data_IF_461691821237
#
_entry.id   IF_461691821237
#
_cell.length_a   1.000
_cell.length_b   1.000
_cell.length_c   1.000
_cell.angle_alpha   90.00
_cell.angle_beta   90.00
_cell.angle_gamma   90.00
#
_symmetry.space_group_name_H-M   'P 1'
#
loop_
_entity.id
_entity.type
_entity.pdbx_description
1 polymer ?
#
# COMPACT_ATOMS: atom_id res chain seq x y z
N UNK A 1 -16.54 -4.90 -6.17
CA UNK A 1 -16.67 -5.28 -7.02
C UNK A 1 -15.02 -4.86 -6.94
N UNK A 2 -14.12 -6.11 -6.82
CA UNK A 2 -12.74 -5.30 -7.34
C UNK A 2 -12.56 -5.79 -8.99
N UNK A 3 -12.20 -5.06 -9.39
CA UNK A 3 -12.01 -5.18 -10.76
C UNK A 3 -10.55 -5.99 -11.50
N UNK A 4 -10.35 -7.50 -11.63
CA UNK A 4 -9.27 -8.21 -11.72
C UNK A 4 -8.62 -7.08 -13.07
N UNK A 5 -8.26 -6.09 -13.58
CA UNK A 5 -7.62 -5.17 -14.30
C UNK A 5 -6.67 -4.58 -14.17
N UNK A 6 -5.42 -5.21 -14.92
CA UNK A 6 -3.99 -4.79 -14.99
C UNK A 6 -2.83 -5.84 -15.36
N UNK A 7 -3.22 -7.46 -15.07
CA UNK A 7 -2.09 -8.11 -15.99
C UNK A 7 -2.46 -8.60 -17.07
N UNK A 8 -3.35 -8.63 -17.74
CA UNK A 8 -3.58 -9.45 -19.74
C UNK A 8 -2.86 -8.03 -20.22
N UNK A 9 -3.20 -6.81 -20.37
CA UNK A 9 -2.78 -6.08 -21.13
C UNK A 9 -1.67 -6.11 -21.34
N UNK A 10 -0.45 -5.91 -20.83
CA UNK A 10 0.88 -5.91 -21.00
C UNK A 10 0.93 -7.52 -21.49
N UNK A 11 0.80 -8.26 -21.09
CA UNK A 11 1.14 -9.35 -22.05
C UNK A 11 0.29 -9.54 -23.40
N UNK A 12 -0.78 -9.18 -23.57
CA UNK A 12 -1.76 -8.84 -24.68
C UNK A 12 -1.34 -8.32 -25.66
N UNK A 13 0.23 -7.04 -25.17
CA UNK A 13 0.74 -5.97 -25.59
C UNK A 13 1.90 -6.94 -26.62
N UNK A 14 2.74 -7.45 -25.97
CA UNK A 14 3.76 -8.27 -26.06
C UNK A 14 3.62 -9.69 -27.07
N UNK A 15 2.61 -10.22 -26.94
CA UNK A 15 1.85 -11.31 -27.90
C UNK A 15 1.22 -10.43 -29.10
N UNK A 16 1.52 -9.17 -29.29
CA UNK A 16 0.74 -8.77 -30.54
C UNK A 16 0.87 -9.25 -31.95
N UNK A 17 -0.41 -10.19 -31.89
CA UNK A 17 -0.51 -10.90 -33.39
C UNK A 17 -0.39 -10.17 -34.67
N UNK A 18 -0.41 -8.77 -34.35
CA UNK A 18 -0.36 -8.04 -35.65
C UNK A 18 1.00 -7.96 -36.08
N UNK A 19 1.95 -7.76 -34.72
CA UNK A 19 3.91 -7.43 -35.01
C UNK A 19 4.05 -9.07 -35.50
N UNK A 20 3.53 -10.34 -35.44
CA UNK A 20 3.96 -11.32 -35.43
C UNK A 20 3.51 -11.78 -37.27
N UNK A 21 2.23 -11.31 -37.26
CA UNK A 21 1.42 -11.12 -38.67
C UNK A 21 3.03 -10.39 -40.08
N UNK A 22 2.80 -9.44 -39.54
CA UNK A 22 3.98 -7.87 -40.36
C UNK A 22 5.40 -8.89 -40.16
N UNK A 23 5.58 -9.39 -38.93
CA UNK A 23 7.14 -10.21 -39.31
C UNK A 23 7.27 -11.20 -40.21
N UNK A 24 5.98 -11.86 -40.13
CA UNK A 24 5.76 -12.73 -41.17
C UNK A 24 5.77 -12.17 -42.38
N UNK A 25 5.11 -11.53 -42.88
CA UNK A 25 4.54 -10.92 -44.10
C UNK A 25 6.44 -9.97 -44.62
N UNK A 26 7.01 -9.67 -43.80
CA UNK A 26 8.24 -9.28 -44.31
C UNK A 26 9.05 -10.31 -44.33
N UNK A 27 9.10 -11.81 -43.84
CA UNK A 27 9.84 -12.24 -44.04
C UNK A 27 9.32 -12.91 -45.72
N UNK A 28 8.32 -13.16 -45.84
CA UNK A 28 8.13 -13.48 -47.71
C UNK A 28 8.13 -12.30 -48.38
N UNK A 29 8.12 -11.08 -47.89
CA UNK A 29 8.76 -10.04 -48.95
C UNK A 29 9.85 -9.73 -49.31
N UNK A 30 10.99 -10.12 -48.40
CA UNK A 30 12.44 -10.53 -48.21
C UNK A 30 13.23 -11.48 -49.15
N UNK A 31 12.14 -12.53 -48.89
CA UNK A 31 12.21 -13.87 -49.87
C UNK A 31 12.08 -13.90 -51.36
N UNK A 32 10.58 -12.96 -51.55
CA UNK A 32 10.33 -12.81 -53.11
C UNK A 32 11.41 -11.00 -53.92
N UNK A 33 11.89 -10.59 -52.99
CA UNK A 33 12.75 -9.55 -53.10
C UNK A 33 13.70 -10.19 -53.62
N UNK A 34 14.24 -11.44 -52.91
CA UNK A 34 15.78 -12.04 -52.92
C UNK A 34 15.79 -12.76 -54.34
N UNK A 35 14.81 -13.54 -55.30
CA UNK A 35 14.54 -14.35 -55.55
C UNK A 35 14.62 -13.30 -57.34
N UNK A 36 13.45 -12.25 -56.91
CA UNK A 36 13.06 -11.33 -58.02
C UNK A 36 14.60 -10.67 -58.19
N UNK A 37 15.57 -10.05 -57.60
CA UNK A 37 16.63 -9.74 -57.46
C UNK A 37 17.63 -10.49 -58.29
N UNK A 38 17.77 -12.01 -58.03
CA UNK A 38 18.35 -13.03 -59.04
C UNK A 38 18.35 -12.93 -60.05
N UNK A 39 16.82 -13.15 -60.40
CA UNK A 39 16.25 -13.27 -61.68
C UNK A 39 16.38 -12.54 -62.74
N UNK A 40 16.27 -11.00 -62.25
CA UNK A 40 15.77 -9.96 -63.42
C UNK A 40 16.80 -9.00 -62.81
N UNK A 41 18.12 -8.83 -62.01
CA UNK A 41 19.09 -7.98 -61.99
C UNK A 41 18.31 -6.40 -60.84
N UNK A 42 18.94 -5.92 -60.14
CA UNK A 42 18.85 -5.17 -59.50
C UNK A 42 17.96 -3.79 -59.53
N UNK A 43 17.51 -3.32 -61.09
CA UNK A 43 16.94 -1.79 -61.80
C UNK A 43 15.86 -2.61 -62.22
N UNK A 44 15.42 -4.01 -62.24
CA UNK A 44 14.13 -4.05 -62.74
C UNK A 44 12.68 -3.24 -62.18
N UNK A 45 11.87 -3.18 -62.62
CA UNK A 45 10.70 -2.56 -62.19
C UNK A 45 10.18 -3.10 -60.61
N UNK A 46 9.77 -4.27 -61.50
CA UNK A 46 9.13 -5.11 -60.14
C UNK A 46 10.16 -5.42 -58.94
N UNK A 47 11.55 -5.35 -59.02
CA UNK A 47 12.69 -5.28 -57.94
C UNK A 47 12.66 -4.18 -56.91
N UNK A 48 12.49 -2.97 -57.88
CA UNK A 48 11.73 -1.63 -57.39
C UNK A 48 10.33 -1.59 -55.80
N UNK A 49 9.54 -2.29 -57.05
CA UNK A 49 8.52 -2.58 -56.49
C UNK A 49 8.49 -3.10 -54.76
N UNK A 50 9.17 -4.76 -55.01
CA UNK A 50 9.05 -5.27 -53.84
C UNK A 50 10.12 -5.12 -52.76
N UNK A 51 11.12 -4.09 -53.26
CA UNK A 51 11.94 -3.28 -52.39
C UNK A 51 11.06 -2.63 -51.86
N UNK A 52 10.12 -1.48 -52.63
CA UNK A 52 8.95 -0.64 -51.84
C UNK A 52 8.07 -1.36 -51.40
N UNK A 53 7.66 -2.61 -51.13
CA UNK A 53 7.01 -3.20 -50.60
C UNK A 53 7.33 -3.73 -49.18
N UNK A 54 8.79 -4.21 -48.71
CA UNK A 54 9.60 -4.41 -47.85
C UNK A 54 9.69 -3.15 -46.90
N UNK A 55 10.01 -1.99 -47.51
CA UNK A 55 10.25 -0.86 -47.19
C UNK A 55 9.18 -0.69 -46.57
N UNK A 56 7.68 -0.64 -47.07
CA UNK A 56 6.71 -0.55 -46.36
C UNK A 56 6.37 -1.34 -45.13
N UNK A 57 6.54 -2.86 -45.38
CA UNK A 57 6.18 -3.47 -43.97
C UNK A 57 7.08 -3.21 -42.61
N UNK A 58 8.33 -2.85 -43.57
CA UNK A 58 9.40 -2.59 -41.84
C UNK A 58 8.89 -1.03 -41.63
N UNK A 59 8.50 -0.01 -42.44
CA UNK A 59 7.59 1.00 -41.89
C UNK A 59 6.69 0.84 -40.87
N UNK A 60 5.56 -0.34 -40.97
CA UNK A 60 4.28 -0.79 -40.74
C UNK A 60 5.06 -1.34 -39.22
N UNK A 61 5.93 -2.07 -39.14
CA UNK A 61 6.58 -2.25 -38.27
C UNK A 61 7.22 -1.69 -37.21
N UNK A 62 7.29 -0.36 -37.86
CA UNK A 62 8.08 0.63 -36.68
C UNK A 62 7.10 1.65 -36.18
N UNK A 63 5.93 1.55 -36.54
CA UNK A 63 4.69 2.53 -36.11
C UNK A 63 4.07 1.53 -35.24
N UNK A 64 4.12 0.51 -35.78
CA UNK A 64 3.34 -0.74 -34.76
C UNK A 64 4.18 -0.55 -33.04
N UNK A 65 5.39 -1.12 -33.35
CA UNK A 65 6.31 -0.87 -31.88
C UNK A 65 6.34 0.32 -31.58
N UNK A 66 5.91 1.44 -31.93
CA UNK A 66 5.68 2.90 -31.20
C UNK A 66 4.12 2.83 -30.58
N UNK A 67 3.51 2.51 -30.98
CA UNK A 67 1.91 2.60 -30.61
C UNK A 67 1.86 1.35 -29.57
N UNK A 68 2.42 0.23 -29.57
CA UNK A 68 2.46 -0.79 -28.43
C UNK A 68 3.12 -0.10 -26.77
N UNK A 69 4.68 0.89 -27.82
CA UNK A 69 5.01 1.79 -26.31
C UNK A 69 4.74 2.29 -26.11
N UNK A 70 3.31 3.09 -26.34
CA UNK A 70 2.68 4.11 -25.76
C UNK A 70 1.70 3.73 -25.35
N UNK A 71 1.10 2.78 -25.55
CA UNK A 71 0.01 2.07 -24.81
C UNK A 71 0.77 1.99 -23.22
N UNK A 72 1.70 0.95 -23.44
CA UNK A 72 2.81 0.65 -22.39
C UNK A 72 3.05 2.14 -21.22
N UNK A 73 3.65 2.98 -21.92
CA UNK A 73 3.05 4.11 -21.35
C UNK A 73 1.75 4.57 -20.33
N UNK A 74 1.14 4.76 -21.44
CA UNK A 74 -0.21 5.30 -20.92
C UNK A 74 -0.68 4.63 -19.62
N UNK A 75 -0.82 3.11 -20.12
CA UNK A 75 -0.99 2.17 -18.95
C UNK A 75 -0.58 2.24 -17.46
N UNK A 76 1.07 2.84 -17.78
CA UNK A 76 2.06 2.97 -16.47
C UNK A 76 1.43 4.07 -15.78
N UNK A 77 1.35 5.41 -16.28
CA UNK A 77 0.56 6.48 -16.01
C UNK A 77 -0.65 6.25 -15.16
N UNK A 78 -1.30 5.31 -15.65
CA UNK A 78 -2.73 5.21 -15.42
C UNK A 78 -2.46 4.48 -13.95
N UNK A 79 -1.76 3.05 -13.70
CA UNK A 79 -1.28 2.46 -12.43
C UNK A 79 -0.50 3.26 -11.70
N UNK A 80 0.14 4.32 -12.02
CA UNK A 80 0.47 4.71 -11.05
C UNK A 80 -0.13 5.94 -9.99
N UNK A 81 -1.27 6.82 -11.30
CA UNK A 81 -2.25 7.22 -10.20
C UNK A 81 -2.99 6.57 -9.43
N UNK A 82 -3.48 4.99 -9.97
CA UNK A 82 -4.31 4.06 -9.05
C UNK A 82 -3.46 3.83 -7.76
N UNK A 83 -2.39 3.75 -8.03
CA UNK A 83 -1.34 3.28 -6.90
C UNK A 83 -1.07 4.78 -5.93
N UNK A 84 -1.45 6.09 -5.58
CA UNK A 84 -1.06 6.86 -5.68
C UNK A 84 -2.39 7.80 -5.05
N UNK A 85 -3.54 7.42 -5.51
CA UNK A 85 -4.59 7.19 -4.78
C UNK A 85 -4.77 6.09 -3.95
N UNK A 86 -4.25 4.65 -4.31
CA UNK A 86 -4.66 3.88 -2.69
C UNK A 86 -3.54 4.60 -1.64
N UNK A 87 -2.17 4.89 -2.05
CA UNK A 87 -1.34 5.19 -0.47
C UNK A 87 -2.16 6.69 0.24
N UNK A 88 -2.86 7.50 -0.58
CA UNK A 88 -3.49 8.31 -0.42
C UNK A 88 -4.66 7.95 0.60
N UNK A 89 -5.42 7.06 -0.19
CA UNK A 89 -6.85 6.74 0.96
C UNK A 89 -6.08 5.78 2.31
N UNK A 90 -5.10 4.76 2.18
CA UNK A 90 -4.63 4.20 3.35
C UNK A 90 -4.00 5.23 4.80
N UNK A 91 -3.46 6.35 4.29
CA UNK A 91 -3.53 7.76 5.11
C UNK A 91 -4.27 8.04 5.47
N UNK A 92 -5.48 7.79 4.77
CA UNK A 92 -7.07 8.93 5.34
C UNK A 92 -7.18 8.01 6.68
N UNK A 93 -7.02 6.64 6.07
CA UNK A 93 -8.04 5.27 7.09
C UNK A 93 -7.30 5.12 8.16
N UNK A 94 -5.86 5.17 8.19
CA UNK A 94 -4.75 5.38 9.61
C UNK A 94 -5.71 6.31 10.29
N UNK A 95 -5.47 8.02 9.91
CA UNK A 95 -5.87 9.07 10.90
C UNK A 95 -6.94 9.21 11.13
N UNK A 96 -8.55 8.45 10.39
CA UNK A 96 -9.35 7.96 10.92
C UNK A 96 -9.23 7.02 12.29
N UNK A 97 -8.66 5.88 12.27
CA UNK A 97 -8.15 5.04 12.95
C UNK A 97 -7.85 4.99 14.51
N UNK A 98 -6.79 6.47 14.34
CA UNK A 98 -5.77 6.99 15.24
C UNK A 98 -7.10 7.98 16.41
N UNK A 99 -7.88 8.68 15.06
CA UNK A 99 -8.82 9.29 15.75
C UNK A 99 -10.04 9.18 16.67
N UNK A 100 -10.27 7.52 15.66
CA UNK A 100 -11.54 6.90 16.70
C UNK A 100 -10.71 6.42 18.14
N UNK A 101 -9.39 5.93 17.99
CA UNK A 101 -8.58 5.18 19.02
C UNK A 101 -8.40 6.41 20.27
N UNK A 102 -8.02 7.32 19.57
CA UNK A 102 -8.31 8.72 20.81
C UNK A 102 -9.62 8.81 21.55
N UNK A 103 -10.66 9.03 20.96
CA UNK A 103 -11.96 9.01 21.17
C UNK A 103 -12.69 7.56 22.56
N UNK A 104 -11.88 6.68 21.96
CA UNK A 104 -12.23 5.29 22.32
C UNK A 104 -11.37 5.56 24.38
N UNK A 105 -10.59 6.08 23.78
CA UNK A 105 -9.20 6.34 24.96
C UNK A 105 -10.10 7.04 26.39
N UNK A 106 -10.56 8.76 25.18
CA UNK A 106 -11.23 9.54 26.31
C UNK A 106 -12.88 9.05 26.61
N UNK A 107 -13.38 8.04 25.82
CA UNK A 107 -14.83 7.71 26.10
C UNK A 107 -14.32 6.74 27.93
N UNK A 108 -13.20 6.07 28.03
CA UNK A 108 -12.60 4.98 29.08
C UNK A 108 -12.25 5.87 29.96
N UNK A 109 -11.61 6.89 29.85
CA UNK A 109 -11.21 7.71 31.32
C UNK A 109 -12.67 8.89 31.65
N UNK A 110 -13.79 9.11 31.08
CA UNK A 110 -14.76 10.02 31.61
C UNK A 110 -15.68 8.13 32.51
N UNK A 111 -15.64 7.11 32.27
CA UNK A 111 -16.34 5.99 32.72
C UNK A 111 -15.54 5.85 33.79
N UNK A 112 -14.14 6.22 34.06
CA UNK A 112 -13.88 6.04 35.16
C UNK A 112 -13.83 6.54 36.33
N UNK A 113 -13.43 7.98 35.45
CA UNK A 113 -14.60 8.95 36.54
C UNK A 113 -15.57 9.35 36.89
N UNK A 114 -16.85 8.75 36.53
CA UNK A 114 -18.08 8.70 36.84
C UNK A 114 -18.42 7.39 37.46
N UNK A 115 -17.69 6.21 37.58
CA UNK A 115 -17.26 5.49 38.38
C UNK A 115 -16.80 5.47 39.55
N UNK A 116 -15.88 6.43 39.82
CA UNK A 116 -14.82 6.60 41.09
C UNK A 116 -15.62 7.25 41.65
N UNK A 117 -16.66 8.69 41.24
CA UNK A 117 -17.24 9.19 42.19
C UNK A 117 -18.54 8.89 42.43
N UNK A 118 -19.13 7.74 41.75
CA UNK A 118 -20.23 7.09 42.36
C UNK A 118 -19.78 5.88 43.88
N UNK A 119 -18.33 5.98 43.54
CA UNK A 119 -17.64 4.79 44.44
C UNK A 119 -17.17 5.50 45.55
N UNK A 120 -17.27 7.03 45.46
CA UNK A 120 -17.08 7.88 47.10
C UNK A 120 -17.80 7.44 48.04
N UNK A 121 -18.37 6.67 48.91
CA UNK A 121 -18.64 7.07 50.20
C UNK A 121 -19.44 7.60 50.70
N UNK A 122 -20.26 8.35 50.63
CA UNK A 122 -21.13 9.48 51.80
C UNK A 122 -20.62 9.48 52.77
N UNK A 123 -19.55 10.40 53.04
CA UNK A 123 -18.86 10.68 54.65
C UNK A 123 -20.14 11.27 55.63
N UNK A 124 -20.86 10.09 56.38
CA UNK A 124 -21.37 10.86 56.75
C UNK A 124 -20.96 11.50 58.07
N UNK A 125 -22.01 12.73 58.31
CA UNK A 125 -21.13 13.64 58.99
C UNK A 125 -20.47 12.88 60.77
N UNK A 126 -19.90 12.76 61.41
CA UNK A 126 -19.23 12.75 62.69
C UNK A 126 -20.37 13.29 63.75
N UNK A 127 -21.39 12.11 64.21
CA UNK A 127 -22.11 13.02 65.40
C UNK A 127 -21.38 12.85 66.58
N UNK A 128 -21.88 13.49 67.96
CA UNK A 128 -21.53 14.55 68.78
C UNK A 128 -20.96 12.90 69.50
N UNK A 129 -19.66 13.08 69.52
CA UNK A 129 -18.98 12.40 70.94
C UNK A 129 -19.63 12.99 72.09
N UNK A 130 -20.93 12.47 72.91
CA UNK A 130 -20.64 12.19 74.73
C UNK A 130 -19.54 12.17 75.42
N UNK A 131 -19.09 13.50 75.79
CA UNK A 131 -18.12 12.80 77.11
C UNK A 131 -18.31 12.14 78.09
N UNK A 132 -17.43 11.38 78.50
CA UNK A 132 -17.59 10.47 79.90
C UNK A 132 -15.64 10.31 80.49
N UNK A 133 -15.71 11.26 81.39
CA UNK A 133 -14.41 11.41 82.14
C UNK A 133 -13.62 9.90 83.11
N UNK A 134 -12.76 9.83 83.16
CA UNK A 134 -11.76 8.65 84.13
C UNK A 134 -11.51 7.28 83.54
N UNK A 135 -10.19 6.85 83.48
CA UNK A 135 -9.15 6.93 84.70
C UNK A 135 -7.92 5.99 83.93
N UNK A 136 -6.81 6.43 84.78
CA UNK A 136 -5.99 5.46 85.11
C UNK A 136 -4.71 5.38 84.03
N UNK A 137 -3.65 5.18 83.94
CA UNK A 137 -2.46 4.39 83.16
C UNK A 137 -2.24 3.83 84.29
N UNK A 138 -1.60 2.36 84.22
CA UNK A 138 -0.01 3.16 84.22
C UNK A 138 0.82 2.24 82.82
N UNK A 139 2.36 2.67 82.84
CA UNK A 139 2.93 2.39 82.11
C UNK A 139 3.66 1.18 81.97
N UNK A 140 4.66 0.69 81.18
CA UNK A 140 5.91 -0.25 80.56
C UNK A 140 6.50 -0.37 79.70
N UNK A 141 7.67 -0.28 79.82
CA UNK A 141 8.83 -1.07 78.81
C UNK A 141 8.53 -1.05 77.17
N UNK A 142 8.99 -0.45 75.93
CA UNK A 142 10.24 -0.18 75.86
C UNK A 142 10.90 -1.66 75.51
N UNK A 143 10.77 -2.00 73.93
CA UNK A 143 12.31 -2.94 73.23
C UNK A 143 12.55 -3.24 72.00
N UNK A 144 13.70 -3.03 71.93
CA UNK A 144 14.60 -3.06 70.60
C UNK A 144 13.72 -4.30 69.57
N UNK A 145 13.30 -4.56 68.35
CA UNK A 145 14.22 -4.04 67.19
C UNK A 145 14.25 -3.30 66.01
N UNK A 146 14.87 -2.74 65.06
CA UNK A 146 16.63 -2.70 64.73
C UNK A 146 17.01 -3.98 63.72
N UNK A 147 16.33 -3.87 62.56
CA UNK A 147 16.72 -4.84 61.12
C UNK A 147 16.78 -3.66 60.09
N UNK A 148 17.43 -3.85 58.90
CA UNK A 148 18.61 -3.81 58.29
C UNK A 148 18.76 -5.79 58.34
N UNK A 149 19.68 -5.74 56.99
CA UNK A 149 19.64 -5.49 55.85
C UNK A 149 19.27 -6.23 54.88
N UNK A 150 19.62 -6.30 53.40
CA UNK A 150 20.81 -5.73 52.36
C UNK A 150 19.85 -5.41 51.09
N UNK A 151 20.63 -4.42 50.43
CA UNK A 151 20.42 -4.27 48.61
C UNK A 151 20.95 -5.24 48.42
N UNK A 152 20.98 -5.77 46.94
CA UNK A 152 21.35 -6.70 45.88
C UNK A 152 20.59 -7.54 44.81
N UNK A 153 21.24 -7.48 43.83
CA UNK A 153 22.26 -6.71 43.09
C UNK A 153 22.12 -6.63 41.79
N UNK A 154 23.38 -6.47 40.62
CA UNK A 154 22.75 -6.03 39.22
C UNK A 154 22.22 -6.93 38.51
#
# INVERSE_FOLDING_TARGET
>A
MVQSGSTHGITDIVESRLVQDLKSRASVAAQKLQSLRAELGSNHPEVIAARQEVSQINGDIAREVANIRKSIENELTTVTKQKSLLEANLVKLQKQADELQGKLITLQALQMEEQSSSKLPTISSPGPRKSNPRSTSPARTSRSSRWRISLGTP
#
